data_IF_824731654629
#
_entry.id   IF_824731654629
#
_cell.length_a   1.000
_cell.length_b   1.000
_cell.length_c   1.000
_cell.angle_alpha   90.00
_cell.angle_beta   90.00
_cell.angle_gamma   90.00
#
_symmetry.space_group_name_H-M   'P 1'
#
loop_
_entity.id
_entity.type
_entity.pdbx_description
1 polymer ?
#
# COMPACT_ATOMS: atom_id res chain seq x y z
N UNK A 1 -6.15 -7.18 6.60
CA UNK A 1 -5.00 -7.50 5.57
C UNK A 1 -6.00 -7.36 4.08
N UNK A 2 -5.30 -6.59 2.90
CA UNK A 2 -5.86 -7.16 1.69
C UNK A 2 -4.82 -8.05 0.99
N UNK A 3 -3.96 -8.27 1.12
CA UNK A 3 -2.54 -8.95 0.47
C UNK A 3 -1.53 -8.57 1.05
N UNK A 4 -0.41 -9.88 0.33
CA UNK A 4 1.26 -9.37 0.84
C UNK A 4 2.09 -10.01 -0.75
N UNK A 5 2.64 -9.14 -1.30
CA UNK A 5 4.00 -10.34 -2.43
C UNK A 5 4.86 -9.66 -2.17
N UNK A 6 5.96 -9.98 -2.54
CA UNK A 6 7.47 -10.55 -2.63
C UNK A 6 8.02 -9.73 -4.01
N UNK A 7 9.15 -8.90 -3.50
CA UNK A 7 9.93 -8.33 -4.93
C UNK A 7 10.75 -9.08 -4.93
N UNK A 8 11.25 -9.77 -6.17
CA UNK A 8 11.91 -11.03 -6.30
C UNK A 8 13.22 -9.80 -6.89
N UNK A 9 13.30 -8.89 -7.55
CA UNK A 9 14.13 -8.34 -8.20
C UNK A 9 13.83 -6.98 -8.38
N UNK A 10 14.99 -5.53 -8.38
CA UNK A 10 16.24 -5.86 -7.17
C UNK A 10 16.42 -6.50 -5.92
N UNK A 11 17.54 -7.60 -6.57
CA UNK A 11 17.48 -8.14 -5.36
C UNK A 11 16.90 -8.34 -3.71
N UNK A 12 15.61 -8.95 -4.09
CA UNK A 12 14.24 -9.08 -3.17
C UNK A 12 14.43 -9.47 -2.15
N UNK A 13 14.94 -8.53 -0.88
CA UNK A 13 14.63 -8.63 0.33
C UNK A 13 13.96 -8.03 0.89
N UNK A 14 12.41 -7.98 0.30
CA UNK A 14 11.37 -6.86 0.58
C UNK A 14 10.24 -7.77 0.19
N UNK A 15 9.16 -7.63 1.46
CA UNK A 15 8.41 -8.46 1.76
C UNK A 15 7.16 -7.41 2.09
N UNK A 16 6.43 -6.92 1.22
CA UNK A 16 4.96 -5.72 0.88
C UNK A 16 3.64 -6.39 1.91
N UNK A 17 3.38 -5.66 2.63
CA UNK A 17 2.11 -5.92 2.95
C UNK A 17 0.92 -4.52 2.94
N UNK A 18 0.21 -5.12 2.31
CA UNK A 18 -0.75 -4.03 2.51
C UNK A 18 -2.02 -4.55 3.16
N UNK A 19 -3.04 -3.38 4.41
CA UNK A 19 -3.61 -3.32 5.20
C UNK A 19 -5.02 -2.24 4.91
N UNK A 20 -6.16 -2.24 4.77
CA UNK A 20 -6.83 -1.24 4.75
C UNK A 20 -7.63 -1.22 5.60
N UNK A 21 -8.23 0.12 6.29
CA UNK A 21 -9.80 0.27 7.13
C UNK A 21 -10.63 -0.33 6.82
N UNK A 22 -11.56 -0.73 8.11
CA UNK A 22 -12.78 -2.03 8.62
C UNK A 22 -13.77 -1.50 6.84
N UNK A 23 -13.79 -2.68 6.88
CA UNK A 23 -14.76 -2.58 5.59
C UNK A 23 -14.42 -2.51 4.14
N UNK A 24 -13.24 -1.78 3.72
CA UNK A 24 -12.78 -1.56 2.74
C UNK A 24 -12.71 -2.58 1.67
N UNK A 25 -12.39 -3.48 1.99
CA UNK A 25 -12.76 -4.28 1.10
C UNK A 25 -13.70 -5.23 0.56
N UNK A 26 -15.06 -5.03 1.78
CA UNK A 26 -16.43 -5.39 1.64
C UNK A 26 -17.30 -4.25 0.62
N UNK A 27 -16.30 -3.12 0.54
CA UNK A 27 -16.73 -2.10 -0.07
C UNK A 27 -16.47 -2.13 -1.50
N UNK A 28 -15.16 -2.13 -1.44
CA UNK A 28 -14.64 -2.19 -3.28
C UNK A 28 -15.51 -3.84 -3.58
N UNK A 29 -15.57 -4.71 -3.05
CA UNK A 29 -15.87 -6.08 -4.19
C UNK A 29 -17.42 -5.67 -3.89
N UNK A 30 -17.87 -4.82 -3.15
CA UNK A 30 -19.65 -4.50 -4.05
C UNK A 30 -19.82 -3.14 -5.09
N UNK A 31 -18.49 -2.56 -5.01
CA UNK A 31 -19.05 -1.09 -5.67
C UNK A 31 -17.51 -1.02 -7.07
N UNK A 32 -16.96 -1.88 -6.83
CA UNK A 32 -15.42 -1.83 -8.06
C UNK A 32 -14.65 -0.70 -7.51
N UNK A 33 -14.52 0.18 -6.33
CA UNK A 33 -13.92 0.93 -6.20
C UNK A 33 -13.28 1.01 -4.32
N UNK A 34 -12.75 2.04 -3.98
CA UNK A 34 -12.39 2.33 -2.87
C UNK A 34 -13.76 3.47 -2.31
N UNK A 35 -14.30 3.23 -0.71
CA UNK A 35 -14.95 4.41 -0.52
C UNK A 35 -13.87 5.99 -0.26
N UNK A 36 -15.19 6.84 -0.31
CA UNK A 36 -14.41 8.07 0.10
C UNK A 36 -13.57 7.76 1.73
N UNK A 37 -12.73 8.22 2.08
CA UNK A 37 -11.86 8.36 3.90
C UNK A 37 -11.83 6.75 3.65
N UNK A 38 -11.43 6.11 2.67
CA UNK A 38 -10.72 4.73 3.50
C UNK A 38 -9.53 5.15 3.40
N UNK A 39 -8.69 4.36 4.31
CA UNK A 39 -6.80 4.07 4.42
C UNK A 39 -6.73 2.99 4.19
N UNK A 40 -5.49 3.27 3.51
CA UNK A 40 -4.91 2.09 3.02
C UNK A 40 -3.24 2.53 3.50
N UNK A 41 -2.84 1.32 4.59
CA UNK A 41 -1.62 0.94 4.89
C UNK A 41 -0.62 0.14 3.96
N UNK A 42 0.51 0.67 3.46
CA UNK A 42 1.21 -0.38 2.71
C UNK A 42 2.72 -0.34 3.58
N UNK A 43 3.00 -1.42 4.34
CA UNK A 43 4.16 -1.67 4.84
C UNK A 43 5.22 -2.57 4.25
N UNK A 44 5.94 -2.09 3.86
CA UNK A 44 7.58 -2.74 3.83
C UNK A 44 8.42 -3.09 4.69
N UNK A 45 8.64 -4.56 4.62
CA UNK A 45 9.68 -5.16 5.46
C UNK A 45 11.21 -5.56 4.90
N UNK A 46 11.97 -5.91 5.42
CA UNK A 46 12.68 -6.31 5.31
C UNK A 46 12.85 -8.08 5.33
N UNK A 47 13.42 -8.53 4.78
CA UNK A 47 13.39 -10.50 5.00
C UNK A 47 14.54 -10.92 5.32
N UNK A 48 14.32 -12.46 6.25
CA UNK A 48 15.76 -12.98 6.71
C UNK A 48 14.91 -14.39 5.87
N UNK A 49 15.34 -15.44 5.62
CA UNK A 49 15.50 -16.57 5.36
C UNK A 49 16.26 -17.77 5.85
N UNK A 50 16.31 -18.98 5.59
CA UNK A 50 16.88 -20.20 6.24
C UNK A 50 16.15 -21.30 5.26
N UNK A 51 16.58 -22.28 5.06
CA UNK A 51 15.86 -24.00 4.60
C UNK A 51 15.50 -24.14 5.90
N UNK A 52 13.35 -24.28 5.73
CA UNK A 52 12.53 -24.97 6.92
C UNK A 52 12.41 -26.12 5.81
N UNK A 53 11.72 -26.86 6.68
CA UNK A 53 10.58 -28.25 6.36
C UNK A 53 9.87 -27.81 5.21
N UNK A 54 9.66 -26.98 4.76
CA UNK A 54 8.97 -26.49 3.48
C UNK A 54 9.26 -25.91 2.75
N UNK A 55 10.48 -26.14 2.77
CA UNK A 55 11.68 -25.36 1.46
C UNK A 55 13.21 -23.88 1.94
N UNK A 56 12.93 -22.96 1.33
CA UNK A 56 13.58 -22.44 1.13
C UNK A 56 12.76 -21.14 1.83
N UNK A 57 12.53 -20.52 3.26
CA UNK A 57 11.52 -20.14 3.66
C UNK A 57 12.08 -18.86 3.83
N UNK A 58 10.90 -17.19 3.75
CA UNK A 58 11.03 -16.04 3.88
C UNK A 58 9.96 -15.48 5.04
N UNK A 59 11.12 -14.68 5.90
CA UNK A 59 9.96 -14.13 6.45
C UNK A 59 10.42 -12.79 7.10
N UNK A 60 9.79 -11.99 7.08
CA UNK A 60 10.23 -10.72 7.80
C UNK A 60 10.88 -10.39 9.45
N UNK A 61 11.36 -9.36 8.70
CA UNK A 61 12.71 -9.26 10.21
C UNK A 61 12.58 -7.81 10.89
N UNK A 62 12.14 -7.10 9.80
CA UNK A 62 11.72 -5.74 10.38
C UNK A 62 10.90 -4.28 9.61
N UNK A 63 10.47 -3.75 9.71
CA UNK A 63 9.48 -2.61 8.96
C UNK A 63 10.77 -2.11 8.55
N UNK A 64 11.00 -1.32 7.21
CA UNK A 64 11.61 -0.87 6.30
C UNK A 64 10.83 0.81 6.35
N UNK A 65 9.53 0.66 5.88
CA UNK A 65 9.31 2.08 5.54
C UNK A 65 7.14 1.48 5.87
N UNK A 66 6.65 2.45 6.48
CA UNK A 66 5.09 2.56 5.52
C UNK A 66 4.62 3.74 4.84
N UNK A 67 3.63 2.98 4.23
CA UNK A 67 3.29 4.44 2.85
C UNK A 67 1.41 4.59 3.50
N UNK A 68 1.08 5.30 3.36
CA UNK A 68 -0.45 5.52 3.69
C UNK A 68 -1.21 6.79 2.32
N UNK A 69 -2.23 5.91 2.16
CA UNK A 69 -2.47 6.59 1.45
C UNK A 69 -4.39 6.76 1.78
N UNK A 70 -4.89 7.95 1.54
CA UNK A 70 -6.56 8.09 2.23
C UNK A 70 -7.34 8.52 0.79
N UNK A 71 -8.53 7.90 0.65
CA UNK A 71 -9.16 8.18 -0.61
C UNK A 71 -10.21 9.65 -0.36
N UNK A 72 -9.73 10.22 -1.26
CA UNK A 72 -10.72 11.80 -0.63
C UNK A 72 -11.37 12.19 -2.28
N UNK A 73 -12.37 11.53 -2.67
CA UNK A 73 -13.28 11.40 -3.75
C UNK A 73 -13.60 13.40 -4.21
N UNK A 74 -13.80 13.89 -3.10
CA UNK A 74 -14.19 15.35 -2.69
C UNK A 74 -13.55 15.88 -2.91
N UNK A 75 -12.07 15.75 -2.69
CA UNK A 75 -10.83 16.91 -3.21
C UNK A 75 -10.83 17.72 -2.16
N UNK A 76 -10.72 17.52 -1.04
CA UNK A 76 -10.77 18.28 0.43
C UNK A 76 -9.76 19.24 1.04
N UNK A 77 -8.31 19.04 0.03
CA UNK A 77 -7.24 19.29 0.67
C UNK A 77 -6.55 20.24 -1.02
N UNK A 78 -7.22 20.94 -1.62
CA UNK A 78 -6.85 21.48 -3.05
C UNK A 78 -5.30 22.27 -2.84
N UNK A 79 -4.80 22.62 -1.68
CA UNK A 79 -4.10 23.36 -1.44
C UNK A 79 -2.53 22.62 -0.82
N UNK A 80 -2.77 21.50 -0.84
CA UNK A 80 -1.61 20.56 -0.26
C UNK A 80 -1.11 19.53 -1.43
N UNK A 81 0.04 19.59 -1.11
CA UNK A 81 1.22 18.82 -2.07
C UNK A 81 1.28 17.72 -1.90
N UNK A 82 0.38 17.27 -0.95
CA UNK A 82 0.31 15.67 -0.21
C UNK A 82 -1.05 15.46 -0.78
N UNK A 83 -2.50 16.01 -1.37
CA UNK A 83 -3.01 15.64 -1.66
C UNK A 83 -3.46 15.59 -3.32
N UNK A 84 -4.19 14.75 -3.92
CA UNK A 84 -4.43 14.87 -5.81
C UNK A 84 -4.31 13.57 -6.16
N UNK A 85 -5.21 13.80 -6.98
CA UNK A 85 -5.64 12.40 -8.16
C UNK A 85 -6.51 11.31 -7.34
N UNK A 86 -7.18 12.14 -6.31
CA UNK A 86 -8.62 11.60 -5.73
C UNK A 86 -7.69 11.17 -3.82
N UNK A 87 -6.46 11.32 -3.87
CA UNK A 87 -5.73 10.95 -2.73
C UNK A 87 -5.21 11.66 -1.46
N UNK A 88 -5.31 11.12 -0.41
CA UNK A 88 -3.73 11.68 0.27
C UNK A 88 -2.80 10.51 0.42
N UNK A 89 -1.49 11.38 0.78
CA UNK A 89 -0.66 10.77 0.48
C UNK A 89 0.87 10.54 1.34
N UNK A 90 1.18 9.62 1.99
CA UNK A 90 2.18 9.89 2.94
C UNK A 90 3.32 8.59 3.44
N UNK A 91 4.53 9.06 3.66
CA UNK A 91 5.58 8.21 3.77
C UNK A 91 6.10 8.54 4.99
N UNK A 92 6.48 7.23 5.84
CA UNK A 92 7.01 7.17 6.87
C UNK A 92 7.83 6.19 7.15
N UNK A 93 9.10 6.63 7.94
CA UNK A 93 9.92 5.57 8.02
C UNK A 93 10.32 5.03 9.29
N UNK A 94 10.87 3.57 9.14
CA UNK A 94 11.22 2.94 10.19
C UNK A 94 11.72 3.61 11.26
N UNK A 95 13.35 4.82 11.34
CA UNK A 95 13.48 5.21 12.00
C UNK A 95 13.00 6.49 12.70
N UNK A 96 11.94 7.19 12.41
CA UNK A 96 11.11 8.33 12.65
C UNK A 96 9.68 8.16 12.26
N UNK A 97 8.85 6.67 12.72
CA UNK A 97 7.44 6.52 12.71
C UNK A 97 6.37 7.38 12.49
N UNK A 98 6.67 8.38 13.86
CA UNK A 98 5.67 9.80 14.57
C UNK A 98 5.74 10.51 12.99
N UNK A 99 6.58 10.61 12.48
CA UNK A 99 6.99 11.49 11.12
C UNK A 99 6.85 11.26 9.78
N UNK A 100 6.05 12.22 9.05
CA UNK A 100 5.88 12.04 7.76
C UNK A 100 6.99 13.01 6.93
N UNK A 101 7.48 12.23 5.98
CA UNK A 101 8.68 12.46 5.53
C UNK A 101 8.62 13.32 3.65
N UNK A 102 7.16 12.86 2.83
CA UNK A 102 7.04 13.13 1.51
C UNK A 102 6.73 14.71 1.61
N UNK A 103 7.74 15.16 1.05
CA UNK A 103 7.62 17.05 0.69
C UNK A 103 6.06 17.04 -0.30
N UNK A 104 6.12 16.21 -1.87
CA UNK A 104 5.00 15.87 -2.59
C UNK A 104 4.71 14.64 -3.19
N UNK A 105 3.97 14.16 -3.17
CA UNK A 105 3.01 12.75 -3.88
C UNK A 105 3.53 12.77 -5.34
N UNK A 106 3.64 14.05 -6.07
CA UNK A 106 4.44 14.16 -7.46
C UNK A 106 5.62 13.60 -7.34
N UNK A 107 6.55 14.02 -6.91
CA UNK A 107 8.16 13.59 -6.23
C UNK A 107 7.95 12.05 -5.92
N UNK A 108 7.73 11.91 -4.76
CA UNK A 108 7.97 11.56 -3.93
C UNK A 108 7.13 9.78 -3.87
N UNK A 109 6.07 9.89 -4.72
CA UNK A 109 4.82 8.97 -4.92
C UNK A 109 4.29 8.27 -6.12
N UNK A 110 3.80 9.38 -6.99
CA UNK A 110 3.34 9.21 -8.67
C UNK A 110 4.18 8.57 -9.41
N UNK A 111 5.65 8.30 -9.71
CA UNK A 111 6.09 7.68 -10.23
C UNK A 111 6.03 6.47 -10.25
N UNK A 112 5.91 5.99 -8.82
CA UNK A 112 5.74 4.27 -9.19
C UNK A 112 4.12 3.36 -8.98
N UNK A 113 3.49 4.83 -8.87
CA UNK A 113 2.10 4.54 -9.32
C UNK A 113 1.15 4.91 -10.82
N UNK A 114 2.03 5.53 -11.29
CA UNK A 114 1.68 5.94 -12.47
C UNK A 114 0.83 4.33 -13.35
N UNK A 115 2.06 3.21 -13.47
CA UNK A 115 0.81 2.00 -14.01
C UNK A 115 0.09 1.58 -13.53
N UNK A 116 -0.54 2.10 -12.07
CA UNK A 116 -1.62 1.41 -11.73
C UNK A 116 -2.70 2.74 -11.63
N UNK A 117 -2.73 3.66 -12.64
CA UNK A 117 -3.35 4.65 -12.88
C UNK A 117 -4.99 4.43 -13.26
N UNK A 118 -4.85 3.03 -14.33
CA UNK A 118 -6.09 2.45 -14.36
C UNK A 118 -6.99 1.75 -13.35
N UNK A 119 -6.32 1.46 -12.26
CA UNK A 119 -6.92 1.24 -11.03
C UNK A 119 -6.87 1.71 -10.21
N UNK A 120 -7.41 2.81 -10.09
CA UNK A 120 -7.23 4.14 -9.44
C UNK A 120 -6.16 4.64 -8.45
N UNK A 121 -5.15 4.25 -9.07
CA UNK A 121 -3.37 4.38 -8.41
C UNK A 121 -2.92 3.07 -7.61
N UNK A 122 -4.24 2.27 -7.50
CA UNK A 122 -3.46 1.30 -6.41
C UNK A 122 -2.98 -0.39 -7.31
N UNK A 123 -2.31 -1.03 -7.09
CA UNK A 123 -2.23 -2.29 -7.67
C UNK A 123 -2.85 -3.34 -7.18
N UNK A 124 -4.13 -3.40 -7.32
CA UNK A 124 -5.27 -4.23 -7.13
C UNK A 124 -5.42 -5.97 -7.44
N UNK A 125 -4.44 -6.04 -8.18
CA UNK A 125 -3.95 -7.72 -8.77
C UNK A 125 -3.44 -7.72 -7.39
N UNK A 126 -2.81 -7.26 -6.61
CA UNK A 126 -1.62 -8.13 -5.31
C UNK A 126 -2.65 -8.68 -4.32
N UNK A 127 -3.98 -8.04 -4.20
CA UNK A 127 -5.05 -8.21 -3.18
C UNK A 127 -5.92 -8.93 -3.32
N UNK A 128 -5.46 -10.50 -3.32
CA UNK A 128 -7.11 -10.99 -3.77
C UNK A 128 -8.01 -10.84 -3.06
N UNK A 129 -8.40 -10.45 -1.39
CA UNK A 129 -9.20 -10.20 -0.70
C UNK A 129 -10.13 -9.50 -1.45
N UNK A 130 -9.99 -8.53 -2.34
CA UNK A 130 -10.70 -7.20 -3.41
C UNK A 130 -11.42 -8.17 -4.08
N UNK A 131 -11.32 -9.94 -4.77
CA UNK A 131 -11.58 -10.21 -5.84
C UNK A 131 -12.16 -11.79 -5.34
N UNK A 132 -12.34 -12.00 -4.26
CA UNK A 132 -12.87 -13.06 -3.40
C UNK A 132 -14.36 -13.15 -3.69
N UNK A 133 -15.07 -14.27 -4.26
CA UNK A 133 -16.57 -14.38 -3.83
C UNK A 133 -17.17 -14.64 -2.64
N UNK A 134 -16.24 -14.75 -1.20
CA UNK A 134 -16.20 -15.26 -0.25
C UNK A 134 -15.70 -14.19 1.14
N UNK A 135 -15.84 -14.34 2.14
CA UNK A 135 -15.23 -13.86 3.13
C UNK A 135 -14.26 -14.46 3.65
#
# INVERSE_FOLDING_TARGET
MLGTYFVLDPAGNQMHMTYASPGAAAYFRQNGKFADGTVLVKEVLGTEHAPMTTGDAHWASGTKVWFVMIKDEKGRYTNSKLWGDGWGWALYKSDAPDKQVAVSYKKDCQGCHIPAQKTDWIYTQGYPVLHSSKW
#
